data_IF_902850175532
#
_entry.id   IF_902850175532
#
_cell.length_a   1.000
_cell.length_b   1.000
_cell.length_c   1.000
_cell.angle_alpha   90.00
_cell.angle_beta   90.00
_cell.angle_gamma   90.00
#
_symmetry.space_group_name_H-M   'P 1'
#
loop_
_entity.id
_entity.type
_entity.pdbx_description
1 polymer ?
2 non-polymer ?
3 non-polymer ?
4 non-polymer ?
5 non-polymer ?
6 water ?
#
# COMPACT_ATOMS: atom_id res chain seq x y z
N UNK A 9 20.18 22.36 22.19
CA UNK A 9 19.20 22.71 23.26
C UNK A 9 19.01 24.23 23.31
N UNK A 10 20.08 24.99 23.03
CA UNK A 10 20.11 26.48 22.99
C UNK A 10 19.64 27.00 21.63
N UNK A 11 19.73 26.14 20.60
CA UNK A 11 19.33 26.42 19.19
C UNK A 11 17.88 25.97 18.97
N UNK A 12 17.38 26.19 17.76
CA UNK A 12 16.03 25.76 17.33
C UNK A 12 16.08 25.54 15.81
N UNK A 13 15.52 24.43 15.28
CA UNK A 13 15.64 24.12 13.85
C UNK A 13 15.18 25.22 12.89
N UNK A 14 13.96 25.76 13.09
CA UNK A 14 13.41 26.91 12.33
C UNK A 14 13.53 28.15 13.22
N UNK A 15 14.65 28.22 13.97
CA UNK A 15 14.94 29.27 14.97
C UNK A 15 15.35 30.60 14.37
N UNK A 16 15.68 30.64 13.07
CA UNK A 16 16.01 31.86 12.26
C UNK A 16 17.12 32.71 12.95
N UNK A 17 18.30 32.11 13.17
CA UNK A 17 19.51 32.80 13.66
C UNK A 17 19.51 33.22 15.13
N UNK A 18 18.42 32.99 15.86
CA UNK A 18 18.28 33.42 17.27
C UNK A 18 18.68 32.28 18.20
N UNK A 19 19.41 32.58 19.29
CA UNK A 19 19.89 31.58 20.26
C UNK A 19 19.35 31.91 21.65
N UNK A 20 18.55 31.00 22.18
CA UNK A 20 17.90 31.13 23.50
C UNK A 20 17.74 29.72 24.10
N UNK A 21 18.37 29.49 25.26
CA UNK A 21 18.31 28.17 25.97
C UNK A 21 16.90 27.95 26.53
N UNK A 22 16.05 29.00 26.51
CA UNK A 22 14.67 29.02 27.09
C UNK A 22 13.69 28.19 26.24
N UNK A 23 13.52 28.55 24.95
CA UNK A 23 12.49 28.02 24.00
C UNK A 23 12.25 26.50 24.10
N UNK A 24 10.98 26.09 23.90
CA UNK A 24 10.54 24.65 23.87
C UNK A 24 10.40 24.20 22.41
N UNK A 25 10.58 25.12 21.44
CA UNK A 25 10.54 24.86 19.97
C UNK A 25 9.22 24.18 19.62
N UNK A 26 8.11 24.79 20.07
CA UNK A 26 6.74 24.21 19.92
C UNK A 26 6.40 23.98 18.45
N UNK A 27 6.64 24.93 17.53
CA UNK A 27 6.25 24.68 16.11
C UNK A 27 6.87 23.35 15.61
N UNK A 28 8.17 23.16 15.83
CA UNK A 28 8.90 21.95 15.39
C UNK A 28 8.36 20.74 16.17
N UNK A 29 8.14 20.91 17.47
CA UNK A 29 7.62 19.85 18.35
C UNK A 29 6.27 19.35 17.83
N UNK A 30 5.28 20.24 17.65
CA UNK A 30 3.90 19.85 17.20
C UNK A 30 3.97 19.19 15.81
N UNK A 31 4.78 19.72 14.88
CA UNK A 31 5.01 19.14 13.52
C UNK A 31 5.54 17.69 13.67
N UNK A 32 6.47 17.45 14.60
CA UNK A 32 7.04 16.11 14.88
C UNK A 32 6.02 15.22 15.62
N UNK A 33 5.30 15.74 16.63
CA UNK A 33 4.28 14.97 17.41
C UNK A 33 3.18 14.51 16.44
N UNK A 34 2.80 15.39 15.53
CA UNK A 34 1.77 15.15 14.49
C UNK A 34 2.22 14.04 13.53
N UNK A 35 3.45 14.14 13.01
CA UNK A 35 4.08 13.14 12.09
C UNK A 35 4.33 11.81 12.81
N UNK A 36 4.63 11.80 14.11
CA UNK A 36 4.85 10.56 14.92
C UNK A 36 3.53 9.78 15.03
N UNK A 37 2.45 10.46 15.44
CA UNK A 37 1.10 9.87 15.57
C UNK A 37 0.60 9.35 14.20
N UNK A 38 0.79 10.12 13.12
CA UNK A 38 0.33 9.72 11.76
C UNK A 38 1.14 8.52 11.21
N UNK A 39 2.46 8.47 11.43
CA UNK A 39 3.33 7.35 10.97
C UNK A 39 2.96 6.09 11.78
N UNK A 40 2.76 6.18 13.11
CA UNK A 40 2.39 5.01 13.97
C UNK A 40 0.97 4.51 13.65
N UNK A 41 -0.06 5.32 13.87
CA UNK A 41 -1.48 4.92 13.67
C UNK A 41 -1.74 4.42 12.23
N UNK A 42 -1.23 5.13 11.24
CA UNK A 42 -1.39 4.78 9.81
C UNK A 42 -0.88 3.38 9.51
N UNK A 43 0.35 3.09 9.92
CA UNK A 43 0.99 1.79 9.64
C UNK A 43 0.53 0.71 10.63
N UNK A 44 0.06 1.08 11.84
CA UNK A 44 -0.51 0.09 12.79
C UNK A 44 -1.69 -0.58 12.07
N UNK A 45 -2.56 0.21 11.45
CA UNK A 45 -3.79 -0.30 10.78
C UNK A 45 -3.41 -1.16 9.59
N UNK A 46 -2.48 -0.71 8.76
CA UNK A 46 -1.98 -1.53 7.60
C UNK A 46 -1.56 -2.93 8.10
N UNK A 47 -0.81 -2.97 9.19
CA UNK A 47 -0.32 -4.21 9.83
C UNK A 47 -1.51 -5.02 10.38
N UNK A 48 -2.49 -4.37 10.98
CA UNK A 48 -3.68 -5.05 11.57
C UNK A 48 -4.58 -5.60 10.46
N UNK A 49 -4.66 -4.89 9.33
CA UNK A 49 -5.46 -5.31 8.14
C UNK A 49 -4.87 -6.61 7.62
N UNK A 50 -3.55 -6.69 7.52
CA UNK A 50 -2.80 -7.91 7.12
C UNK A 50 -3.05 -9.06 8.11
N UNK A 51 -2.99 -8.75 9.41
CA UNK A 51 -3.23 -9.71 10.52
C UNK A 51 -4.62 -10.31 10.38
N UNK A 52 -5.61 -9.53 9.93
CA UNK A 52 -7.01 -10.00 9.83
C UNK A 52 -7.28 -10.62 8.45
N UNK A 53 -6.53 -10.23 7.42
CA UNK A 53 -6.72 -10.77 6.04
C UNK A 53 -6.28 -12.23 5.98
N UNK A 54 -7.19 -13.18 5.74
CA UNK A 54 -6.85 -14.60 5.73
C UNK A 54 -5.99 -15.00 4.52
N UNK A 55 -6.38 -14.56 3.32
CA UNK A 55 -5.68 -14.89 2.05
C UNK A 55 -5.39 -13.59 1.31
N UNK A 56 -4.38 -13.61 0.45
CA UNK A 56 -3.99 -12.40 -0.28
C UNK A 56 -3.92 -12.68 -1.79
N UNK A 57 -4.04 -11.61 -2.54
CA UNK A 57 -3.79 -11.51 -3.98
C UNK A 57 -2.41 -10.88 -3.97
N UNK A 58 -1.51 -11.28 -4.85
CA UNK A 58 -0.13 -10.74 -4.83
C UNK A 58 0.47 -10.91 -3.42
N UNK A 59 0.73 -12.17 -3.09
CA UNK A 59 1.35 -12.61 -1.83
C UNK A 59 2.72 -11.96 -1.66
N UNK A 60 3.64 -12.12 -2.62
CA UNK A 60 5.02 -11.56 -2.48
C UNK A 60 5.00 -10.02 -2.39
N UNK A 61 4.23 -9.33 -3.23
CA UNK A 61 4.16 -7.85 -3.25
C UNK A 61 3.59 -7.38 -1.92
N UNK A 62 2.61 -8.10 -1.39
CA UNK A 62 2.00 -7.76 -0.08
C UNK A 62 3.02 -7.98 1.04
N UNK A 63 3.92 -8.96 0.89
CA UNK A 63 4.96 -9.22 1.92
C UNK A 63 5.97 -8.07 1.96
N UNK A 64 6.35 -7.52 0.81
CA UNK A 64 7.26 -6.35 0.77
C UNK A 64 6.56 -5.10 1.31
N UNK A 65 5.24 -4.98 1.08
CA UNK A 65 4.42 -3.84 1.56
C UNK A 65 4.35 -3.93 3.09
N UNK A 66 4.14 -5.13 3.64
CA UNK A 66 4.09 -5.38 5.11
C UNK A 66 5.46 -5.06 5.72
N UNK A 67 6.56 -5.39 5.03
CA UNK A 67 7.93 -5.08 5.50
C UNK A 67 8.07 -3.55 5.52
N UNK A 68 7.64 -2.87 4.47
CA UNK A 68 7.64 -1.39 4.37
C UNK A 68 6.77 -0.81 5.48
N UNK A 69 5.67 -1.46 5.80
CA UNK A 69 4.70 -1.03 6.84
C UNK A 69 5.35 -1.12 8.22
N UNK A 70 6.16 -2.15 8.48
CA UNK A 70 6.87 -2.31 9.76
C UNK A 70 7.99 -1.30 9.85
N UNK A 71 8.74 -1.12 8.74
CA UNK A 71 9.84 -0.15 8.59
C UNK A 71 9.32 1.24 8.95
N UNK A 72 8.23 1.65 8.30
CA UNK A 72 7.56 2.94 8.52
C UNK A 72 7.02 3.01 9.96
N UNK A 73 6.54 1.89 10.52
CA UNK A 73 6.02 1.87 11.93
C UNK A 73 7.19 2.13 12.87
N UNK A 74 8.29 1.40 12.66
CA UNK A 74 9.51 1.51 13.50
C UNK A 74 10.03 2.95 13.46
N UNK A 75 9.89 3.66 12.33
CA UNK A 75 10.23 5.11 12.20
C UNK A 75 9.44 5.95 13.23
N UNK A 76 8.12 5.80 13.26
CA UNK A 76 7.23 6.50 14.19
C UNK A 76 7.55 6.19 15.65
N UNK A 77 7.74 4.92 16.00
CA UNK A 77 8.07 4.50 17.40
C UNK A 77 9.47 5.04 17.73
N UNK A 78 10.35 5.05 16.74
CA UNK A 78 11.72 5.61 16.87
C UNK A 78 11.63 7.14 16.98
N UNK A 79 10.53 7.73 16.50
CA UNK A 79 10.34 9.20 16.52
C UNK A 79 9.75 9.66 17.87
N UNK A 80 9.51 8.75 18.82
CA UNK A 80 9.08 9.12 20.18
C UNK A 80 10.25 9.82 20.89
N UNK A 81 11.47 9.30 20.73
CA UNK A 81 12.71 9.81 21.38
C UNK A 81 12.99 11.27 21.01
N UNK A 82 13.07 11.72 19.72
CA UNK A 82 13.29 13.14 19.43
C UNK A 82 12.12 14.03 19.88
N UNK A 83 10.89 13.50 19.85
CA UNK A 83 9.67 14.17 20.37
C UNK A 83 9.85 14.36 21.88
N UNK A 84 10.36 13.34 22.58
CA UNK A 84 10.67 13.37 24.05
C UNK A 84 11.75 14.42 24.31
N UNK A 85 12.72 14.57 23.41
CA UNK A 85 13.80 15.58 23.50
C UNK A 85 13.23 16.99 23.31
N UNK A 86 12.28 17.16 22.40
CA UNK A 86 11.68 18.51 22.15
C UNK A 86 10.82 18.94 23.35
N UNK A 87 10.09 18.00 23.96
CA UNK A 87 9.28 18.22 25.20
C UNK A 87 10.21 18.31 26.41
N UNK A 88 11.32 17.56 26.38
CA UNK A 88 12.40 17.43 27.40
C UNK A 88 11.83 17.24 28.82
N UNK A 89 10.70 16.55 28.98
CA UNK A 89 10.10 16.18 30.29
C UNK A 89 11.09 15.26 31.03
N UNK A 90 11.71 14.35 30.27
CA UNK A 90 12.80 13.43 30.70
C UNK A 90 13.65 13.11 29.44
N UNK A 91 14.86 13.67 29.34
CA UNK A 91 15.77 13.49 28.16
C UNK A 91 16.75 12.34 28.39
N UNK A 92 16.52 11.51 29.43
CA UNK A 92 17.31 10.29 29.72
C UNK A 92 18.75 10.60 30.09
N UNK A 93 19.70 10.22 29.23
CA UNK A 93 21.17 10.41 29.40
C UNK A 93 21.86 10.29 28.02
N UNK A 94 23.12 10.73 27.93
CA UNK A 94 24.03 10.66 26.75
C UNK A 94 23.30 11.03 25.45
N UNK A 95 23.06 12.32 25.25
CA UNK A 95 22.34 12.83 24.05
C UNK A 95 23.11 12.46 22.79
N UNK A 96 24.43 12.64 22.73
CA UNK A 96 25.16 12.35 21.48
C UNK A 96 24.98 10.87 21.12
N UNK A 97 25.11 9.96 22.09
CA UNK A 97 24.90 8.50 21.83
C UNK A 97 23.46 8.32 21.34
N UNK A 98 22.51 8.80 22.12
CA UNK A 98 21.05 8.73 21.82
C UNK A 98 20.83 9.18 20.38
N UNK A 99 21.46 10.28 20.00
CA UNK A 99 21.31 10.90 18.66
C UNK A 99 21.90 9.98 17.58
N UNK A 100 23.08 9.44 17.80
CA UNK A 100 23.76 8.57 16.80
C UNK A 100 22.87 7.38 16.47
N UNK A 101 22.41 6.63 17.49
CA UNK A 101 21.53 5.43 17.37
C UNK A 101 20.28 5.82 16.55
N UNK A 102 19.55 6.85 16.98
CA UNK A 102 18.32 7.33 16.30
C UNK A 102 18.59 7.61 14.81
N UNK A 103 19.64 8.36 14.49
CA UNK A 103 19.98 8.71 13.08
C UNK A 103 20.20 7.49 12.22
N UNK A 104 20.84 6.46 12.79
CA UNK A 104 21.19 5.15 12.15
C UNK A 104 19.92 4.34 11.90
N UNK A 105 19.17 4.04 12.97
CA UNK A 105 17.94 3.19 12.88
C UNK A 105 16.94 3.86 11.93
N UNK A 106 17.01 5.16 11.74
CA UNK A 106 16.07 5.83 10.81
C UNK A 106 16.73 5.93 9.43
N UNK A 107 18.00 5.58 9.32
CA UNK A 107 18.72 5.54 8.02
C UNK A 107 18.55 4.14 7.43
N UNK A 108 18.58 3.11 8.28
CA UNK A 108 18.45 1.69 7.85
C UNK A 108 17.01 1.46 7.36
N UNK A 109 16.01 2.02 8.04
CA UNK A 109 14.57 1.85 7.71
C UNK A 109 14.24 2.54 6.39
N UNK A 110 14.78 3.72 6.13
CA UNK A 110 14.50 4.44 4.86
C UNK A 110 15.13 3.63 3.72
N UNK A 111 16.06 2.73 4.05
CA UNK A 111 16.72 1.84 3.07
C UNK A 111 15.93 0.54 2.95
N UNK A 112 15.42 0.00 4.08
CA UNK A 112 14.58 -1.24 4.09
C UNK A 112 13.44 -1.01 3.09
N UNK A 113 12.73 0.11 3.23
CA UNK A 113 11.66 0.55 2.30
C UNK A 113 12.24 0.83 0.90
N UNK A 114 13.48 1.29 0.82
CA UNK A 114 14.15 1.62 -0.47
C UNK A 114 14.31 0.33 -1.27
N UNK A 115 14.64 -0.76 -0.57
CA UNK A 115 14.87 -2.07 -1.23
C UNK A 115 13.55 -2.81 -1.44
N UNK A 116 12.61 -2.71 -0.51
CA UNK A 116 11.26 -3.34 -0.66
C UNK A 116 10.62 -2.79 -1.94
N UNK A 117 10.86 -1.51 -2.25
CA UNK A 117 10.33 -0.85 -3.47
C UNK A 117 11.05 -1.33 -4.72
N UNK A 118 12.32 -1.70 -4.57
CA UNK A 118 13.16 -2.22 -5.66
C UNK A 118 12.73 -3.65 -5.95
N UNK A 119 12.39 -4.40 -4.90
CA UNK A 119 11.99 -5.82 -5.01
C UNK A 119 10.58 -5.97 -5.57
N UNK A 120 9.62 -5.16 -5.09
CA UNK A 120 8.22 -5.20 -5.60
C UNK A 120 8.25 -4.97 -7.12
N UNK A 121 9.10 -4.06 -7.59
CA UNK A 121 9.24 -3.71 -9.02
C UNK A 121 9.77 -4.92 -9.79
N UNK A 122 10.80 -5.59 -9.24
CA UNK A 122 11.42 -6.81 -9.84
C UNK A 122 10.37 -7.93 -9.86
N UNK A 123 9.62 -8.08 -8.76
CA UNK A 123 8.53 -9.07 -8.64
C UNK A 123 7.52 -8.90 -9.79
N UNK A 124 7.05 -7.67 -10.01
CA UNK A 124 6.04 -7.36 -11.06
C UNK A 124 6.65 -7.50 -12.45
N UNK A 125 7.95 -7.23 -12.57
CA UNK A 125 8.73 -7.38 -13.83
C UNK A 125 8.76 -8.87 -14.19
N UNK A 126 9.01 -9.73 -13.20
CA UNK A 126 9.08 -11.19 -13.37
C UNK A 126 7.70 -11.76 -13.69
N UNK A 127 6.66 -11.25 -13.04
CA UNK A 127 5.27 -11.72 -13.23
C UNK A 127 4.79 -11.40 -14.64
N UNK A 128 5.41 -10.39 -15.27
CA UNK A 128 5.01 -9.94 -16.65
C UNK A 128 5.92 -10.62 -17.68
N UNK A 129 7.25 -10.49 -17.57
CA UNK A 129 8.22 -11.02 -18.57
C UNK A 129 8.29 -12.56 -18.60
N UNK A 130 8.40 -13.22 -17.45
CA UNK A 130 8.49 -14.70 -17.37
C UNK A 130 7.31 -15.22 -16.58
N UNK A 131 6.07 -15.23 -17.15
CA UNK A 131 4.88 -15.61 -16.37
C UNK A 131 4.79 -17.10 -15.96
N UNK A 132 5.27 -18.00 -16.83
CA UNK A 132 5.29 -19.45 -16.54
C UNK A 132 6.44 -19.72 -15.56
N UNK A 133 7.57 -19.05 -15.79
CA UNK A 133 8.81 -19.17 -14.98
C UNK A 133 8.61 -18.58 -13.57
N UNK A 134 7.76 -17.56 -13.43
CA UNK A 134 7.54 -16.77 -12.19
C UNK A 134 7.31 -17.65 -10.96
N UNK A 135 6.42 -18.64 -11.04
CA UNK A 135 6.00 -19.45 -9.88
C UNK A 135 7.09 -20.39 -9.34
N UNK A 136 8.13 -20.68 -10.11
CA UNK A 136 9.26 -21.52 -9.63
C UNK A 136 10.38 -20.60 -9.15
N UNK A 137 10.53 -19.46 -9.82
CA UNK A 137 11.56 -18.42 -9.57
C UNK A 137 11.31 -17.69 -8.25
N UNK A 138 10.11 -17.12 -8.05
CA UNK A 138 9.76 -16.35 -6.83
C UNK A 138 9.04 -17.29 -5.86
N UNK A 139 9.74 -17.76 -4.83
CA UNK A 139 9.25 -18.81 -3.91
C UNK A 139 9.25 -18.32 -2.45
N UNK A 140 8.42 -18.87 -1.52
CA UNK A 140 8.43 -18.46 -0.11
C UNK A 140 9.81 -18.48 0.58
N UNK A 141 10.65 -19.44 0.19
CA UNK A 141 12.03 -19.61 0.69
C UNK A 141 12.85 -18.41 0.22
N UNK A 142 12.81 -18.10 -1.08
CA UNK A 142 13.58 -17.00 -1.70
C UNK A 142 13.05 -15.67 -1.22
N UNK A 143 11.76 -15.59 -0.95
CA UNK A 143 11.16 -14.33 -0.44
C UNK A 143 11.66 -14.09 0.99
N UNK A 144 11.56 -15.07 1.88
CA UNK A 144 12.05 -14.96 3.29
C UNK A 144 13.54 -14.64 3.28
N UNK A 145 14.32 -15.30 2.41
CA UNK A 145 15.78 -15.04 2.24
C UNK A 145 15.92 -13.57 1.89
N UNK A 146 15.21 -13.14 0.85
CA UNK A 146 15.26 -11.77 0.32
C UNK A 146 14.95 -10.73 1.41
N UNK A 147 13.89 -10.92 2.23
CA UNK A 147 13.53 -9.89 3.26
C UNK A 147 14.58 -9.90 4.37
N UNK A 148 15.02 -11.08 4.86
CA UNK A 148 16.08 -11.19 5.91
C UNK A 148 17.32 -10.48 5.37
N UNK A 149 17.64 -10.67 4.08
CA UNK A 149 18.78 -10.01 3.44
C UNK A 149 18.59 -8.49 3.41
N UNK A 150 17.35 -7.99 3.26
CA UNK A 150 17.13 -6.51 3.20
C UNK A 150 17.41 -5.90 4.58
N UNK A 151 17.03 -6.58 5.67
CA UNK A 151 17.27 -6.11 7.06
C UNK A 151 18.75 -6.21 7.42
N UNK A 152 19.41 -7.30 7.01
CA UNK A 152 20.86 -7.51 7.29
C UNK A 152 21.68 -6.51 6.45
N UNK A 153 21.46 -6.43 5.14
CA UNK A 153 22.21 -5.51 4.24
C UNK A 153 22.05 -4.06 4.67
N UNK A 154 20.84 -3.66 5.08
CA UNK A 154 20.55 -2.27 5.51
C UNK A 154 21.37 -1.90 6.74
N UNK A 155 21.44 -2.83 7.70
CA UNK A 155 22.23 -2.64 8.94
C UNK A 155 23.72 -2.49 8.63
N UNK A 156 24.20 -3.10 7.54
CA UNK A 156 25.65 -3.13 7.18
C UNK A 156 26.04 -1.87 6.36
N UNK A 157 25.19 -1.37 5.47
CA UNK A 157 25.58 -0.16 4.65
C UNK A 157 25.61 1.08 5.55
N UNK A 158 25.01 1.04 6.74
CA UNK A 158 25.01 2.19 7.69
C UNK A 158 25.76 1.85 8.98
N UNK A 159 26.40 0.68 9.08
CA UNK A 159 27.17 0.26 10.30
C UNK A 159 28.45 1.08 10.47
N UNK A 160 29.17 1.58 9.41
CA UNK A 160 30.38 2.39 9.63
C UNK A 160 30.15 3.72 10.39
N UNK A 161 28.89 4.05 10.66
CA UNK A 161 28.49 5.24 11.46
C UNK A 161 28.97 5.03 12.90
N UNK A 162 29.09 3.78 13.34
CA UNK A 162 29.53 3.41 14.70
C UNK A 162 31.03 3.15 14.76
N UNK A 163 31.68 3.04 13.60
CA UNK A 163 33.13 2.69 13.53
C UNK A 163 33.91 3.84 12.88
N UNK A 164 33.65 5.06 13.36
CA UNK A 164 34.35 6.29 12.97
C UNK A 164 34.56 6.42 11.47
N UNK A 165 33.52 6.20 10.67
CA UNK A 165 33.61 6.43 9.20
C UNK A 165 32.85 7.71 8.86
N UNK A 166 32.32 8.37 9.89
CA UNK A 166 31.56 9.64 9.79
C UNK A 166 30.07 9.42 9.95
N UNK A 167 29.31 10.50 10.04
CA UNK A 167 27.84 10.40 10.20
C UNK A 167 27.19 10.08 8.86
N UNK A 168 26.14 9.23 8.88
CA UNK A 168 25.50 8.80 7.63
C UNK A 168 24.35 9.69 7.16
N UNK A 169 23.94 10.67 7.97
CA UNK A 169 22.82 11.52 7.57
C UNK A 169 22.28 12.44 8.65
N UNK A 170 21.38 13.33 8.23
CA UNK A 170 20.78 14.43 9.04
C UNK A 170 19.56 13.99 9.86
N UNK A 171 19.27 12.69 9.92
CA UNK A 171 18.17 12.12 10.73
C UNK A 171 18.43 12.44 12.20
N UNK A 172 19.69 12.75 12.54
CA UNK A 172 20.12 13.09 13.90
C UNK A 172 20.23 14.59 14.15
N UNK A 173 20.16 15.44 13.13
CA UNK A 173 20.28 16.91 13.27
C UNK A 173 19.24 17.46 14.27
N UNK A 174 18.13 16.73 14.48
CA UNK A 174 17.07 17.13 15.45
C UNK A 174 17.69 17.29 16.84
N UNK A 175 18.42 16.28 17.31
CA UNK A 175 19.11 16.35 18.61
C UNK A 175 20.27 17.34 18.46
N UNK A 176 20.45 18.20 19.46
CA UNK A 176 21.49 19.27 19.47
C UNK A 176 22.89 18.68 19.24
N UNK A 177 23.19 17.54 19.88
CA UNK A 177 24.53 16.86 19.81
C UNK A 177 25.00 16.60 18.38
N UNK A 178 24.18 16.01 17.49
CA UNK A 178 24.63 15.66 16.11
C UNK A 178 24.86 16.91 15.25
N UNK A 179 24.19 18.03 15.54
CA UNK A 179 24.38 19.28 14.77
C UNK A 179 25.84 19.75 14.93
N UNK A 180 26.35 19.75 16.17
CA UNK A 180 27.71 20.22 16.52
C UNK A 180 28.75 19.09 16.44
N UNK A 181 28.55 17.99 17.18
CA UNK A 181 29.50 16.86 17.40
C UNK A 181 29.78 16.04 16.13
N UNK A 182 28.79 15.88 15.25
CA UNK A 182 28.84 15.00 14.05
C UNK A 182 29.19 15.76 12.76
N UNK A 183 29.82 15.06 11.81
CA UNK A 183 30.17 15.58 10.47
C UNK A 183 30.12 14.42 9.45
N UNK A 184 29.58 14.66 8.25
CA UNK A 184 29.37 13.63 7.19
C UNK A 184 30.61 13.45 6.30
N UNK A 185 30.86 12.23 5.82
CA UNK A 185 32.01 11.93 4.90
C UNK A 185 31.48 11.82 3.47
N UNK A 186 32.17 12.44 2.50
CA UNK A 186 31.84 12.32 1.06
C UNK A 186 32.25 10.93 0.56
N UNK A 187 33.15 10.27 1.29
CA UNK A 187 33.57 8.86 1.05
C UNK A 187 32.41 7.95 1.49
N UNK A 188 31.85 8.17 2.69
CA UNK A 188 30.69 7.43 3.27
C UNK A 188 29.47 7.67 2.40
N UNK A 189 29.28 8.91 1.96
CA UNK A 189 28.18 9.34 1.07
C UNK A 189 28.31 8.64 -0.29
N UNK A 190 29.50 8.66 -0.89
CA UNK A 190 29.79 8.01 -2.19
C UNK A 190 29.61 6.49 -2.12
N UNK A 191 29.99 5.88 -0.98
CA UNK A 191 29.91 4.41 -0.73
C UNK A 191 28.44 4.00 -0.61
N UNK A 192 27.66 4.70 0.21
CA UNK A 192 26.21 4.38 0.41
C UNK A 192 25.41 4.79 -0.84
N UNK A 193 25.90 5.72 -1.66
CA UNK A 193 25.21 6.07 -2.94
C UNK A 193 25.35 4.87 -3.87
N UNK A 194 26.55 4.31 -3.98
CA UNK A 194 26.81 3.17 -4.91
C UNK A 194 26.29 1.84 -4.33
N UNK A 195 25.98 1.78 -3.04
CA UNK A 195 25.46 0.54 -2.38
C UNK A 195 23.96 0.66 -2.06
N UNK A 196 23.36 1.85 -2.12
CA UNK A 196 21.91 1.97 -1.82
C UNK A 196 21.18 2.81 -2.88
N UNK A 197 21.42 4.12 -2.94
CA UNK A 197 20.64 5.05 -3.80
C UNK A 197 20.81 4.70 -5.28
N UNK A 198 22.03 4.72 -5.81
CA UNK A 198 22.27 4.42 -7.24
C UNK A 198 21.73 3.02 -7.60
N UNK A 199 22.02 1.91 -6.86
CA UNK A 199 21.47 0.61 -7.26
C UNK A 199 19.95 0.46 -7.11
N UNK A 200 19.37 0.83 -5.97
CA UNK A 200 17.91 0.73 -5.73
C UNK A 200 17.13 1.65 -6.68
N UNK A 201 17.64 2.85 -6.97
CA UNK A 201 16.99 3.80 -7.91
C UNK A 201 17.07 3.25 -9.33
N UNK A 202 18.20 2.64 -9.71
CA UNK A 202 18.38 2.09 -11.06
C UNK A 202 17.38 0.95 -11.27
N UNK A 203 17.36 -0.01 -10.35
CA UNK A 203 16.44 -1.20 -10.36
C UNK A 203 15.02 -0.72 -10.64
N UNK A 204 14.49 0.12 -9.76
CA UNK A 204 13.11 0.69 -9.88
C UNK A 204 12.94 1.36 -11.24
N UNK A 205 13.88 2.21 -11.64
CA UNK A 205 13.81 2.92 -12.94
C UNK A 205 13.74 1.91 -14.09
N UNK A 206 14.64 0.93 -14.09
CA UNK A 206 14.75 -0.09 -15.17
C UNK A 206 13.46 -0.89 -15.30
N UNK A 207 13.05 -1.58 -14.22
CA UNK A 207 11.87 -2.47 -14.17
C UNK A 207 10.61 -1.73 -14.65
N UNK A 208 10.31 -0.56 -14.07
CA UNK A 208 9.08 0.18 -14.43
C UNK A 208 9.10 0.63 -15.89
N UNK A 209 10.26 0.98 -16.43
CA UNK A 209 10.42 1.37 -17.86
C UNK A 209 9.92 0.21 -18.72
N UNK A 210 10.44 -0.99 -18.45
CA UNK A 210 10.09 -2.24 -19.18
C UNK A 210 8.60 -2.54 -19.01
N UNK A 211 8.12 -2.72 -17.76
CA UNK A 211 6.70 -3.13 -17.46
C UNK A 211 5.70 -2.19 -18.14
N UNK A 212 5.93 -0.88 -18.16
CA UNK A 212 4.99 0.10 -18.78
C UNK A 212 5.04 0.01 -20.31
N UNK A 213 6.21 -0.30 -20.88
CA UNK A 213 6.37 -0.49 -22.35
C UNK A 213 5.68 -1.78 -22.78
N UNK A 214 5.69 -2.81 -21.90
CA UNK A 214 5.01 -4.12 -22.14
C UNK A 214 3.49 -3.89 -22.11
N UNK A 215 2.99 -3.06 -21.20
CA UNK A 215 1.54 -2.75 -21.08
C UNK A 215 1.02 -2.04 -22.35
N UNK A 216 1.92 -1.45 -23.13
CA UNK A 216 1.60 -0.81 -24.45
C UNK A 216 1.45 -1.93 -25.49
N UNK A 217 2.55 -2.63 -25.78
CA UNK A 217 2.60 -3.71 -26.80
C UNK A 217 2.02 -5.03 -26.23
N UNK A 218 0.80 -4.99 -25.65
CA UNK A 218 0.13 -6.19 -25.10
C UNK A 218 -0.71 -6.86 -26.20
N UNK A 219 -1.73 -6.13 -26.70
CA UNK A 219 -2.67 -6.58 -27.78
C UNK A 219 -3.29 -7.95 -27.38
N UNK A 220 -3.41 -8.25 -26.08
CA UNK A 220 -3.90 -9.56 -25.54
C UNK A 220 -5.43 -9.52 -25.35
N UNK A 221 -6.17 -10.44 -26.00
CA UNK A 221 -7.66 -10.52 -25.91
C UNK A 221 -8.04 -10.77 -24.44
N UNK A 222 -8.80 -9.84 -23.85
CA UNK A 222 -9.22 -9.89 -22.42
C UNK A 222 -10.52 -10.71 -22.27
N UNK A 223 -10.50 -11.73 -21.42
CA UNK A 223 -11.66 -12.61 -21.23
C UNK A 223 -12.26 -12.33 -19.87
N UNK A 224 -13.52 -11.89 -19.84
CA UNK A 224 -14.24 -11.58 -18.59
C UNK A 224 -15.45 -12.50 -18.44
N UNK A 225 -15.74 -12.86 -17.19
CA UNK A 225 -16.90 -13.71 -16.85
C UNK A 225 -17.85 -12.90 -15.99
N UNK A 226 -19.14 -13.02 -16.28
CA UNK A 226 -20.18 -12.42 -15.40
C UNK A 226 -21.02 -13.58 -14.88
N UNK A 227 -21.23 -13.64 -13.57
CA UNK A 227 -22.16 -14.65 -12.97
C UNK A 227 -23.20 -13.91 -12.11
N UNK A 228 -24.44 -14.00 -12.55
CA UNK A 228 -25.57 -13.28 -11.93
C UNK A 228 -26.57 -14.26 -11.29
N UNK A 229 -27.23 -13.76 -10.26
CA UNK A 229 -28.37 -14.40 -9.58
C UNK A 229 -29.53 -13.42 -9.52
N UNK A 230 -30.64 -13.74 -10.21
CA UNK A 230 -31.83 -12.86 -10.32
C UNK A 230 -33.08 -13.69 -10.11
N UNK A 231 -33.99 -13.19 -9.30
CA UNK A 231 -35.29 -13.88 -9.09
C UNK A 231 -36.37 -13.12 -9.84
N UNK A 232 -36.18 -11.84 -10.18
CA UNK A 232 -37.17 -11.06 -10.98
C UNK A 232 -36.53 -10.47 -12.26
N UNK A 233 -35.23 -10.73 -12.50
CA UNK A 233 -34.52 -10.41 -13.75
C UNK A 233 -33.76 -9.09 -13.78
N UNK A 234 -33.61 -8.39 -12.65
CA UNK A 234 -32.95 -7.06 -12.64
C UNK A 234 -31.42 -7.22 -12.69
N UNK A 235 -30.85 -8.15 -11.92
CA UNK A 235 -29.40 -8.37 -11.94
C UNK A 235 -29.01 -8.95 -13.31
N UNK A 236 -29.90 -9.73 -13.92
CA UNK A 236 -29.70 -10.28 -15.29
C UNK A 236 -29.68 -9.13 -16.29
N UNK A 237 -30.59 -8.15 -16.18
CA UNK A 237 -30.56 -6.97 -17.09
C UNK A 237 -29.25 -6.21 -16.87
N UNK A 238 -28.87 -5.99 -15.60
CA UNK A 238 -27.65 -5.25 -15.19
C UNK A 238 -26.40 -5.96 -15.71
N UNK A 239 -26.39 -7.30 -15.64
CA UNK A 239 -25.29 -8.17 -16.13
C UNK A 239 -25.13 -7.97 -17.64
N UNK A 240 -26.24 -8.10 -18.35
CA UNK A 240 -26.35 -7.97 -19.82
C UNK A 240 -25.88 -6.57 -20.19
N UNK A 241 -26.27 -5.55 -19.42
CA UNK A 241 -25.88 -4.14 -19.69
C UNK A 241 -24.36 -4.04 -19.56
N UNK A 242 -23.79 -4.60 -18.48
CA UNK A 242 -22.34 -4.61 -18.18
C UNK A 242 -21.60 -5.33 -19.32
N UNK A 243 -22.09 -6.51 -19.73
CA UNK A 243 -21.51 -7.35 -20.80
C UNK A 243 -21.32 -6.55 -22.09
N UNK A 244 -22.40 -5.94 -22.59
CA UNK A 244 -22.37 -5.09 -23.81
C UNK A 244 -21.35 -3.97 -23.66
N UNK A 245 -21.17 -3.45 -22.46
CA UNK A 245 -20.21 -2.35 -22.23
C UNK A 245 -18.79 -2.89 -22.37
N UNK A 246 -18.54 -4.08 -21.83
CA UNK A 246 -17.19 -4.70 -21.89
C UNK A 246 -16.94 -5.18 -23.32
N UNK A 247 -17.95 -5.71 -24.01
CA UNK A 247 -17.83 -6.21 -25.41
C UNK A 247 -17.39 -5.05 -26.31
N UNK A 248 -18.02 -3.88 -26.15
CA UNK A 248 -17.70 -2.62 -26.87
C UNK A 248 -16.23 -2.21 -26.66
N UNK A 249 -15.66 -2.55 -25.50
CA UNK A 249 -14.26 -2.24 -25.13
C UNK A 249 -13.29 -3.21 -25.82
N UNK A 250 -13.73 -4.44 -26.08
CA UNK A 250 -12.91 -5.47 -26.76
C UNK A 250 -12.90 -6.81 -26.03
N UNK A 251 -13.52 -6.88 -24.86
CA UNK A 251 -13.58 -8.09 -23.99
C UNK A 251 -14.32 -9.26 -24.65
N UNK A 252 -13.90 -10.48 -24.29
CA UNK A 252 -14.56 -11.74 -24.65
C UNK A 252 -15.39 -12.09 -23.43
N UNK A 253 -16.67 -11.71 -23.44
CA UNK A 253 -17.52 -11.85 -22.23
C UNK A 253 -18.33 -13.16 -22.29
N UNK A 254 -18.33 -13.85 -21.15
CA UNK A 254 -19.19 -15.02 -20.86
C UNK A 254 -20.08 -14.58 -19.71
N UNK A 255 -21.34 -14.34 -19.99
CA UNK A 255 -22.32 -13.96 -18.96
C UNK A 255 -23.09 -15.23 -18.66
N UNK A 256 -22.94 -15.77 -17.47
CA UNK A 256 -23.67 -17.00 -17.10
C UNK A 256 -24.59 -16.80 -15.88
N UNK A 257 -25.70 -17.52 -15.86
CA UNK A 257 -26.63 -17.53 -14.72
C UNK A 257 -26.00 -18.43 -13.66
N UNK A 258 -26.04 -18.00 -12.41
CA UNK A 258 -25.53 -18.74 -11.23
C UNK A 258 -26.11 -20.17 -11.11
N UNK A 259 -27.35 -20.40 -11.52
CA UNK A 259 -27.98 -21.73 -11.40
C UNK A 259 -27.41 -22.71 -12.45
N UNK A 260 -26.80 -22.16 -13.52
CA UNK A 260 -26.25 -22.92 -14.69
C UNK A 260 -24.74 -23.23 -14.54
N UNK A 261 -24.09 -22.69 -13.49
CA UNK A 261 -22.61 -22.82 -13.31
C UNK A 261 -22.29 -23.82 -12.20
N UNK A 262 -21.16 -24.52 -12.38
CA UNK A 262 -20.56 -25.40 -11.34
C UNK A 262 -19.38 -24.61 -10.76
N UNK A 263 -19.22 -24.61 -9.44
CA UNK A 263 -18.23 -23.77 -8.72
C UNK A 263 -16.78 -24.12 -9.10
N UNK A 264 -16.44 -25.41 -9.20
CA UNK A 264 -15.10 -25.94 -9.54
C UNK A 264 -14.40 -25.19 -10.68
N UNK A 265 -13.27 -24.56 -10.37
CA UNK A 265 -12.43 -23.81 -11.33
C UNK A 265 -13.19 -22.88 -12.24
N UNK A 266 -14.27 -22.27 -11.74
CA UNK A 266 -15.17 -21.41 -12.53
C UNK A 266 -14.44 -20.14 -12.98
N UNK A 267 -13.66 -19.51 -12.10
CA UNK A 267 -13.00 -18.22 -12.44
C UNK A 267 -11.76 -18.45 -13.31
N UNK A 268 -11.20 -19.66 -13.32
CA UNK A 268 -10.00 -20.05 -14.13
C UNK A 268 -10.15 -19.73 -15.62
N UNK A 269 -9.19 -18.97 -16.15
CA UNK A 269 -9.19 -18.57 -17.58
C UNK A 269 -9.46 -17.09 -17.75
N UNK A 270 -10.26 -16.54 -16.84
CA UNK A 270 -10.77 -15.15 -16.92
C UNK A 270 -9.84 -14.16 -16.23
N UNK A 271 -9.71 -13.00 -16.88
CA UNK A 271 -8.84 -11.86 -16.51
C UNK A 271 -9.65 -10.91 -15.65
N UNK A 272 -10.98 -11.04 -15.73
CA UNK A 272 -11.90 -10.17 -14.96
C UNK A 272 -13.12 -11.00 -14.61
N UNK A 273 -13.60 -10.89 -13.38
CA UNK A 273 -14.80 -11.64 -12.97
C UNK A 273 -15.76 -10.69 -12.27
N UNK A 274 -16.95 -10.52 -12.82
CA UNK A 274 -17.96 -9.65 -12.21
C UNK A 274 -19.03 -10.53 -11.59
N UNK A 275 -19.36 -10.30 -10.33
CA UNK A 275 -20.35 -11.16 -9.68
C UNK A 275 -21.59 -10.34 -9.34
N UNK A 276 -22.72 -10.73 -9.91
CA UNK A 276 -24.01 -10.09 -9.65
C UNK A 276 -24.89 -10.89 -8.71
N UNK A 277 -25.53 -10.22 -7.76
CA UNK A 277 -26.50 -10.90 -6.88
C UNK A 277 -27.47 -9.88 -6.28
N UNK A 278 -28.73 -10.23 -6.32
CA UNK A 278 -29.79 -9.40 -5.71
C UNK A 278 -29.90 -9.81 -4.26
N UNK A 279 -30.40 -8.92 -3.42
CA UNK A 279 -30.52 -9.19 -1.98
C UNK A 279 -31.95 -9.57 -1.59
N UNK A 280 -32.07 -10.52 -0.68
CA UNK A 280 -33.37 -11.14 -0.29
C UNK A 280 -33.41 -11.35 1.22
N UNK A 281 -34.42 -12.08 1.69
CA UNK A 281 -34.58 -12.43 3.11
C UNK A 281 -35.64 -11.60 3.83
N UNK A 282 -36.56 -12.30 4.50
CA UNK A 282 -37.60 -11.68 5.36
C UNK A 282 -36.95 -11.48 6.70
N UNK A 283 -36.58 -10.25 7.04
CA UNK A 283 -35.91 -9.88 8.31
C UNK A 283 -34.57 -10.60 8.39
N UNK A 284 -33.83 -10.60 7.28
CA UNK A 284 -32.50 -11.22 7.10
C UNK A 284 -31.87 -10.69 5.82
N UNK A 285 -30.55 -10.76 5.76
CA UNK A 285 -29.85 -10.55 4.47
C UNK A 285 -29.63 -11.96 3.94
N UNK A 286 -30.31 -12.28 2.84
CA UNK A 286 -30.18 -13.59 2.16
C UNK A 286 -29.74 -13.33 0.74
N UNK A 287 -28.97 -14.27 0.22
CA UNK A 287 -28.48 -14.14 -1.16
C UNK A 287 -29.55 -14.70 -2.09
N UNK A 288 -29.52 -14.24 -3.34
CA UNK A 288 -30.46 -14.73 -4.38
C UNK A 288 -30.32 -16.25 -4.49
N UNK A 289 -31.46 -16.94 -4.51
CA UNK A 289 -31.60 -18.43 -4.48
C UNK A 289 -30.57 -19.16 -5.36
N UNK A 290 -30.37 -18.71 -6.61
CA UNK A 290 -29.47 -19.32 -7.63
C UNK A 290 -28.01 -19.14 -7.24
N UNK A 291 -27.69 -18.08 -6.51
CA UNK A 291 -26.30 -17.73 -6.11
C UNK A 291 -25.90 -18.47 -4.84
N UNK A 292 -26.85 -18.79 -3.96
CA UNK A 292 -26.57 -19.43 -2.65
C UNK A 292 -25.60 -20.59 -2.87
N UNK A 293 -25.85 -21.59 -3.75
CA UNK A 293 -24.85 -22.65 -3.94
C UNK A 293 -23.46 -22.14 -4.39
N UNK A 294 -23.41 -21.19 -5.33
CA UNK A 294 -22.15 -20.60 -5.89
C UNK A 294 -21.37 -19.90 -4.79
N UNK A 295 -22.06 -19.21 -3.90
CA UNK A 295 -21.43 -18.48 -2.77
C UNK A 295 -20.84 -19.49 -1.78
N UNK A 296 -21.56 -20.57 -1.50
CA UNK A 296 -21.12 -21.54 -0.47
C UNK A 296 -19.91 -22.34 -0.98
N UNK A 297 -19.71 -22.41 -2.29
CA UNK A 297 -18.56 -23.14 -2.85
C UNK A 297 -17.67 -22.17 -3.63
N UNK A 298 -17.66 -20.92 -3.20
CA UNK A 298 -16.88 -19.86 -3.90
C UNK A 298 -15.39 -20.21 -3.80
N UNK A 299 -14.97 -20.95 -2.76
CA UNK A 299 -13.57 -21.38 -2.52
C UNK A 299 -12.99 -22.06 -3.77
N UNK A 300 -13.75 -23.02 -4.28
CA UNK A 300 -13.43 -23.88 -5.45
C UNK A 300 -13.34 -23.09 -6.77
N UNK A 301 -13.80 -21.83 -6.85
CA UNK A 301 -13.88 -21.10 -8.15
C UNK A 301 -12.48 -20.70 -8.64
N UNK A 302 -11.52 -20.60 -7.74
CA UNK A 302 -10.22 -20.05 -8.10
C UNK A 302 -10.23 -18.54 -7.97
N UNK A 303 -10.80 -18.05 -6.87
CA UNK A 303 -10.97 -16.60 -6.64
C UNK A 303 -9.65 -15.93 -6.24
N UNK A 304 -8.69 -16.68 -5.68
CA UNK A 304 -7.38 -16.12 -5.25
C UNK A 304 -6.60 -15.57 -6.45
N UNK A 305 -6.07 -14.37 -6.26
CA UNK A 305 -5.30 -13.67 -7.30
C UNK A 305 -6.18 -13.14 -8.41
N UNK A 306 -7.49 -13.40 -8.30
CA UNK A 306 -8.46 -13.02 -9.35
C UNK A 306 -8.86 -11.56 -9.22
N UNK A 307 -8.88 -10.84 -10.36
CA UNK A 307 -9.41 -9.45 -10.43
C UNK A 307 -10.93 -9.55 -10.51
N UNK A 308 -11.59 -9.41 -9.38
CA UNK A 308 -13.06 -9.55 -9.24
C UNK A 308 -13.70 -8.16 -8.93
N UNK A 309 -15.02 -8.05 -9.09
CA UNK A 309 -15.82 -6.82 -8.79
C UNK A 309 -17.28 -7.22 -8.66
N UNK A 310 -18.03 -6.51 -7.83
CA UNK A 310 -19.43 -6.98 -7.65
C UNK A 310 -20.46 -5.93 -8.05
N UNK A 311 -21.68 -6.39 -8.21
CA UNK A 311 -22.85 -5.57 -8.60
C UNK A 311 -24.09 -6.35 -8.19
N UNK A 312 -25.16 -5.61 -7.98
CA UNK A 312 -26.42 -6.22 -7.52
C UNK A 312 -27.56 -5.26 -7.55
N UNK A 313 -28.75 -5.79 -7.42
CA UNK A 313 -29.99 -5.00 -7.45
C UNK A 313 -30.64 -5.13 -6.10
N UNK A 314 -31.14 -4.01 -5.64
CA UNK A 314 -31.80 -3.92 -4.33
C UNK A 314 -32.85 -2.86 -4.32
N UNK A 315 -33.37 -2.64 -3.12
CA UNK A 315 -34.45 -1.68 -2.80
C UNK A 315 -33.98 -0.92 -1.57
N UNK A 316 -33.73 0.39 -1.73
CA UNK A 316 -33.22 1.30 -0.66
C UNK A 316 -34.09 1.32 0.61
N UNK A 317 -35.38 0.99 0.52
CA UNK A 317 -36.33 0.90 1.67
C UNK A 317 -35.90 -0.22 2.65
N UNK A 318 -34.92 -1.03 2.24
CA UNK A 318 -34.40 -2.17 3.03
C UNK A 318 -33.19 -1.69 3.85
N UNK A 319 -33.14 -2.12 5.11
CA UNK A 319 -32.04 -1.75 6.07
C UNK A 319 -30.66 -1.89 5.40
N UNK A 320 -30.40 -3.00 4.73
CA UNK A 320 -29.09 -3.21 4.08
C UNK A 320 -29.27 -3.16 2.57
N UNK A 321 -29.23 -1.96 2.02
CA UNK A 321 -29.27 -1.74 0.55
C UNK A 321 -28.18 -2.61 -0.09
N UNK A 322 -28.60 -3.66 -0.81
CA UNK A 322 -27.72 -4.60 -1.56
C UNK A 322 -26.77 -5.33 -0.59
N UNK A 323 -27.32 -5.92 0.45
CA UNK A 323 -26.52 -6.65 1.44
C UNK A 323 -25.79 -7.85 0.86
N UNK A 324 -26.29 -8.39 -0.25
CA UNK A 324 -25.67 -9.53 -0.97
C UNK A 324 -24.35 -9.03 -1.56
N UNK A 325 -24.36 -7.86 -2.21
CA UNK A 325 -23.10 -7.26 -2.74
C UNK A 325 -22.04 -7.21 -1.63
N UNK A 326 -22.45 -6.87 -0.41
CA UNK A 326 -21.57 -6.84 0.79
C UNK A 326 -21.07 -8.26 1.15
N UNK A 327 -21.95 -9.25 1.21
CA UNK A 327 -21.59 -10.64 1.60
C UNK A 327 -20.59 -11.23 0.59
N UNK A 328 -20.85 -11.03 -0.70
CA UNK A 328 -20.04 -11.54 -1.81
C UNK A 328 -18.67 -10.86 -1.73
N UNK A 329 -18.64 -9.53 -1.65
CA UNK A 329 -17.37 -8.77 -1.54
C UNK A 329 -16.49 -9.27 -0.37
N UNK A 330 -17.10 -9.55 0.78
CA UNK A 330 -16.43 -10.04 2.03
C UNK A 330 -15.83 -11.43 1.78
N UNK A 331 -16.58 -12.37 1.18
CA UNK A 331 -16.04 -13.73 0.93
C UNK A 331 -14.92 -13.65 -0.12
N UNK A 332 -15.13 -12.94 -1.22
CA UNK A 332 -14.09 -12.79 -2.28
C UNK A 332 -12.82 -12.23 -1.67
N UNK A 333 -12.92 -11.22 -0.81
CA UNK A 333 -11.72 -10.64 -0.16
C UNK A 333 -10.99 -11.74 0.63
N UNK A 334 -11.74 -12.59 1.36
CA UNK A 334 -11.25 -13.67 2.26
C UNK A 334 -10.70 -14.88 1.50
N UNK A 335 -10.94 -14.94 0.19
CA UNK A 335 -10.47 -16.05 -0.68
C UNK A 335 -9.27 -15.58 -1.49
N UNK A 336 -8.81 -14.37 -1.20
CA UNK A 336 -7.63 -13.76 -1.82
C UNK A 336 -7.94 -13.11 -3.15
N UNK A 337 -9.16 -12.63 -3.34
CA UNK A 337 -9.53 -11.91 -4.59
C UNK A 337 -9.04 -10.46 -4.49
N UNK A 338 -8.77 -9.87 -5.65
CA UNK A 338 -8.47 -8.42 -5.78
C UNK A 338 -9.79 -7.75 -6.17
N UNK A 339 -10.48 -7.11 -5.22
CA UNK A 339 -11.72 -6.36 -5.56
C UNK A 339 -11.23 -5.05 -6.19
N UNK A 340 -11.35 -4.95 -7.51
CA UNK A 340 -10.78 -3.83 -8.32
C UNK A 340 -11.62 -2.56 -8.20
N UNK A 341 -12.86 -2.66 -7.74
CA UNK A 341 -13.75 -1.47 -7.62
C UNK A 341 -14.86 -1.70 -6.60
N UNK A 342 -15.27 -0.62 -5.93
CA UNK A 342 -16.44 -0.66 -5.02
C UNK A 342 -17.64 -1.15 -5.86
N UNK A 343 -18.40 -2.10 -5.32
CA UNK A 343 -19.54 -2.75 -5.98
C UNK A 343 -20.65 -1.79 -6.43
N UNK A 344 -21.31 -2.13 -7.53
CA UNK A 344 -22.45 -1.38 -8.11
C UNK A 344 -23.73 -1.83 -7.42
N UNK A 345 -24.43 -0.90 -6.78
CA UNK A 345 -25.66 -1.19 -6.01
C UNK A 345 -26.78 -0.47 -6.71
N UNK A 346 -27.64 -1.24 -7.36
CA UNK A 346 -28.73 -0.68 -8.21
C UNK A 346 -30.05 -0.60 -7.41
N UNK A 347 -30.60 0.62 -7.31
CA UNK A 347 -31.88 0.89 -6.60
C UNK A 347 -33.08 0.73 -7.56
N UNK A 348 -33.94 -0.25 -7.26
CA UNK A 348 -35.14 -0.50 -8.07
C UNK A 348 -34.76 -0.81 -9.50
N UNK A 349 -35.47 -0.18 -10.45
CA UNK A 349 -35.38 -0.40 -11.93
C UNK A 349 -33.98 -0.08 -12.47
N UNK A 350 -33.29 -1.12 -13.01
CA UNK A 350 -31.96 -0.93 -13.58
C UNK A 350 -31.99 -0.26 -14.97
N UNK A 351 -33.13 -0.39 -15.66
CA UNK A 351 -33.35 0.19 -17.02
C UNK A 351 -33.28 1.71 -16.93
N UNK A 352 -33.70 2.27 -15.79
CA UNK A 352 -33.65 3.71 -15.47
C UNK A 352 -32.23 4.10 -15.08
N UNK A 353 -31.45 3.15 -14.57
CA UNK A 353 -30.06 3.40 -14.09
C UNK A 353 -29.02 2.92 -15.11
N UNK A 354 -29.34 2.90 -16.41
CA UNK A 354 -28.39 2.43 -17.45
C UNK A 354 -27.10 3.26 -17.45
N UNK A 355 -27.18 4.57 -17.32
CA UNK A 355 -25.98 5.45 -17.38
C UNK A 355 -25.02 5.14 -16.22
N UNK A 356 -25.57 4.77 -15.07
CA UNK A 356 -24.81 4.34 -13.87
C UNK A 356 -24.07 3.04 -14.18
N UNK A 357 -24.81 2.04 -14.67
CA UNK A 357 -24.29 0.69 -15.00
C UNK A 357 -23.18 0.80 -16.05
N UNK A 358 -23.41 1.58 -17.09
CA UNK A 358 -22.40 1.82 -18.16
C UNK A 358 -21.17 2.49 -17.54
N UNK A 359 -21.39 3.50 -16.70
CA UNK A 359 -20.29 4.24 -16.06
C UNK A 359 -19.46 3.34 -15.17
N UNK A 360 -20.11 2.43 -14.43
CA UNK A 360 -19.45 1.51 -13.49
C UNK A 360 -18.60 0.52 -14.29
N UNK A 361 -19.18 -0.03 -15.35
CA UNK A 361 -18.49 -0.97 -16.25
C UNK A 361 -17.31 -0.26 -16.92
N UNK A 362 -17.47 1.00 -17.31
CA UNK A 362 -16.38 1.82 -17.91
C UNK A 362 -15.21 1.85 -16.94
N UNK A 363 -15.51 2.19 -15.68
CA UNK A 363 -14.53 2.36 -14.58
C UNK A 363 -13.86 1.03 -14.23
N UNK A 364 -14.62 -0.07 -14.17
CA UNK A 364 -14.07 -1.41 -13.81
C UNK A 364 -12.98 -1.82 -14.84
N UNK A 365 -13.10 -1.39 -16.11
CA UNK A 365 -12.13 -1.67 -17.20
C UNK A 365 -10.81 -0.92 -16.92
N UNK A 366 -10.91 0.23 -16.25
CA UNK A 366 -9.75 1.07 -15.89
C UNK A 366 -9.23 0.78 -14.48
N UNK A 367 -9.99 -0.03 -13.75
CA UNK A 367 -9.66 -0.46 -12.38
C UNK A 367 -8.69 -1.66 -12.40
N UNK A 368 -8.49 -2.33 -13.55
CA UNK A 368 -7.62 -3.54 -13.60
C UNK A 368 -6.16 -3.11 -13.35
N UNK A 369 -5.70 -2.07 -14.05
CA UNK A 369 -4.33 -1.54 -13.96
C UNK A 369 -4.11 -0.82 -12.61
N UNK A 370 -5.13 -0.78 -11.73
CA UNK A 370 -5.04 -0.07 -10.43
C UNK A 370 -3.98 -0.70 -9.52
N UNK A 371 -3.78 -2.02 -9.55
CA UNK A 371 -2.76 -2.60 -8.65
C UNK A 371 -1.37 -2.13 -9.07
N UNK A 372 -1.10 -2.06 -10.36
CA UNK A 372 0.23 -1.61 -10.84
C UNK A 372 0.38 -0.11 -10.57
N UNK A 373 -0.68 0.68 -10.81
CA UNK A 373 -0.69 2.15 -10.57
C UNK A 373 -0.31 2.43 -9.10
N UNK A 374 -0.89 1.72 -8.11
CA UNK A 374 -0.60 2.00 -6.66
C UNK A 374 0.88 1.69 -6.37
N UNK A 375 1.43 0.57 -6.85
CA UNK A 375 2.85 0.22 -6.61
C UNK A 375 3.75 1.30 -7.21
N UNK A 376 3.47 1.69 -8.46
CA UNK A 376 4.27 2.75 -9.12
C UNK A 376 4.12 4.06 -8.35
N UNK A 377 2.91 4.39 -7.91
CA UNK A 377 2.65 5.64 -7.16
C UNK A 377 3.34 5.61 -5.79
N UNK A 378 3.21 4.53 -5.04
CA UNK A 378 3.85 4.34 -3.70
C UNK A 378 5.34 4.63 -3.86
N UNK A 379 5.93 4.11 -4.94
CA UNK A 379 7.35 4.29 -5.26
C UNK A 379 7.61 5.73 -5.71
N UNK A 380 6.81 6.27 -6.64
CA UNK A 380 6.99 7.63 -7.21
C UNK A 380 6.94 8.70 -6.10
N UNK A 381 5.99 8.58 -5.17
CA UNK A 381 5.87 9.53 -4.03
C UNK A 381 7.08 9.33 -3.11
N UNK A 382 7.61 8.10 -3.02
CA UNK A 382 8.76 7.80 -2.13
C UNK A 382 9.99 8.53 -2.63
N UNK A 383 10.29 8.38 -3.91
CA UNK A 383 11.49 8.99 -4.54
C UNK A 383 11.35 10.51 -4.54
N UNK A 384 10.18 11.09 -4.81
CA UNK A 384 10.08 12.57 -4.79
C UNK A 384 10.07 13.12 -3.34
N UNK A 385 9.92 12.27 -2.30
CA UNK A 385 9.97 12.72 -0.88
C UNK A 385 11.34 12.49 -0.26
N UNK A 386 12.14 11.59 -0.84
CA UNK A 386 13.50 11.32 -0.34
C UNK A 386 14.56 11.85 -1.33
N UNK A 387 14.14 12.33 -2.52
CA UNK A 387 15.04 12.97 -3.53
C UNK A 387 15.66 14.23 -2.94
N UNK A 388 14.89 15.17 -2.32
CA UNK A 388 15.48 16.36 -1.70
C UNK A 388 16.56 16.04 -0.65
N UNK A 389 16.32 15.04 0.21
CA UNK A 389 17.27 14.63 1.27
C UNK A 389 18.55 14.08 0.65
N UNK A 390 18.45 13.28 -0.41
CA UNK A 390 19.66 12.66 -1.03
C UNK A 390 20.46 13.74 -1.78
N UNK A 391 19.82 14.76 -2.36
CA UNK A 391 20.56 15.84 -3.11
C UNK A 391 21.14 16.85 -2.11
N UNK A 392 20.51 17.03 -0.95
CA UNK A 392 21.01 17.89 0.15
C UNK A 392 22.16 17.16 0.84
N UNK A 393 22.02 15.84 1.01
CA UNK A 393 23.05 14.95 1.60
C UNK A 393 24.23 14.88 0.63
N UNK A 394 23.93 14.80 -0.66
CA UNK A 394 24.92 14.78 -1.76
C UNK A 394 25.83 16.01 -1.64
N UNK A 395 25.21 17.19 -1.51
CA UNK A 395 25.93 18.48 -1.48
C UNK A 395 26.61 18.71 -0.14
N UNK A 396 25.88 18.68 0.99
CA UNK A 396 26.43 19.02 2.33
C UNK A 396 27.49 18.03 2.84
N UNK A 397 27.59 16.84 2.25
CA UNK A 397 28.71 15.90 2.55
C UNK A 397 29.97 16.45 1.90
N UNK A 398 29.81 17.06 0.72
CA UNK A 398 30.84 17.79 -0.06
C UNK A 398 30.97 19.24 0.43
N UNK A 399 30.09 19.64 1.37
CA UNK A 399 29.99 20.97 2.06
C UNK A 399 29.57 22.11 1.10
N UNK A 400 28.92 21.80 -0.04
CA UNK A 400 28.47 22.82 -1.04
C UNK A 400 27.45 23.77 -0.38
N UNK A 401 26.48 23.25 0.38
CA UNK A 401 25.46 24.10 1.10
C UNK A 401 25.15 23.47 2.47
N UNK A 402 25.18 24.26 3.55
CA UNK A 402 24.90 23.74 4.93
C UNK A 402 23.82 24.62 5.60
N UNK A 403 22.60 24.10 5.75
CA UNK A 403 21.45 24.85 6.32
C UNK A 403 20.72 23.98 7.35
N UNK A 404 20.53 24.42 8.63
CA UNK A 404 19.78 23.63 9.62
C UNK A 404 18.29 23.48 9.30
N UNK A 405 17.67 24.52 8.74
CA UNK A 405 16.23 24.54 8.34
C UNK A 405 16.01 23.60 7.13
N UNK A 406 16.83 23.72 6.07
CA UNK A 406 16.76 22.84 4.87
C UNK A 406 16.98 21.38 5.32
N UNK A 407 17.94 21.16 6.22
CA UNK A 407 18.23 19.84 6.84
C UNK A 407 16.98 19.30 7.53
N UNK A 408 16.35 20.11 8.37
CA UNK A 408 15.11 19.75 9.09
C UNK A 408 14.01 19.41 8.08
N UNK A 409 13.77 20.30 7.10
CA UNK A 409 12.67 20.08 6.12
C UNK A 409 12.94 18.82 5.30
N UNK A 410 14.09 18.70 4.61
CA UNK A 410 14.43 17.50 3.78
C UNK A 410 14.33 16.21 4.63
N UNK A 411 14.93 16.23 5.82
CA UNK A 411 14.94 15.11 6.81
C UNK A 411 13.51 14.73 7.17
N UNK A 412 12.67 15.68 7.55
CA UNK A 412 11.31 15.34 8.01
C UNK A 412 10.36 15.17 6.80
N UNK A 413 10.69 15.72 5.63
CA UNK A 413 9.91 15.48 4.38
C UNK A 413 10.14 14.03 3.94
N UNK A 414 11.35 13.50 4.17
CA UNK A 414 11.68 12.08 3.93
C UNK A 414 11.06 11.23 5.05
N UNK A 415 11.09 11.72 6.30
CA UNK A 415 10.52 11.01 7.49
C UNK A 415 8.99 11.00 7.35
N UNK A 416 8.46 11.85 6.47
CA UNK A 416 7.00 12.04 6.20
C UNK A 416 6.51 10.98 5.21
N UNK A 417 7.40 10.34 4.45
CA UNK A 417 6.97 9.32 3.47
C UNK A 417 6.33 8.14 4.20
N UNK A 418 6.74 7.94 5.45
CA UNK A 418 6.30 6.82 6.34
C UNK A 418 4.80 6.83 6.61
N UNK A 419 4.14 7.98 6.59
CA UNK A 419 2.68 8.01 6.85
C UNK A 419 1.91 8.09 5.53
N UNK A 420 2.60 8.27 4.40
CA UNK A 420 1.98 8.45 3.07
C UNK A 420 1.50 7.11 2.50
N UNK A 421 2.27 6.04 2.71
CA UNK A 421 1.92 4.70 2.16
C UNK A 421 0.50 4.31 2.62
N UNK A 422 0.16 4.33 3.94
CA UNK A 422 -1.20 3.97 4.35
C UNK A 422 -2.35 4.79 3.74
N UNK A 423 -2.11 6.07 3.44
CA UNK A 423 -3.17 6.94 2.83
C UNK A 423 -3.33 6.61 1.34
N UNK A 424 -2.29 6.13 0.67
CA UNK A 424 -2.41 5.72 -0.76
C UNK A 424 -3.22 4.42 -0.79
N UNK A 425 -2.85 3.44 0.05
CA UNK A 425 -3.59 2.15 0.19
C UNK A 425 -5.07 2.43 0.50
N UNK A 426 -5.32 3.31 1.49
CA UNK A 426 -6.68 3.62 1.98
C UNK A 426 -7.53 4.33 0.93
N UNK A 427 -6.95 5.17 0.08
CA UNK A 427 -7.77 5.97 -0.87
C UNK A 427 -7.67 5.42 -2.30
N UNK A 428 -7.01 4.27 -2.50
CA UNK A 428 -6.87 3.67 -3.85
C UNK A 428 -7.24 2.17 -3.89
N UNK A 429 -6.84 1.38 -2.90
CA UNK A 429 -7.09 -0.08 -2.94
C UNK A 429 -8.47 -0.38 -2.34
N UNK A 430 -9.36 -0.90 -3.18
CA UNK A 430 -10.75 -1.25 -2.78
C UNK A 430 -10.76 -2.43 -1.80
N UNK A 431 -9.86 -3.41 -1.98
CA UNK A 431 -9.78 -4.58 -1.07
C UNK A 431 -9.28 -4.08 0.29
N UNK A 432 -8.31 -3.17 0.28
CA UNK A 432 -7.75 -2.58 1.52
C UNK A 432 -8.85 -1.83 2.27
N UNK A 433 -9.53 -0.89 1.60
CA UNK A 433 -10.66 -0.13 2.19
C UNK A 433 -11.66 -1.10 2.85
N UNK A 434 -11.89 -2.24 2.21
CA UNK A 434 -12.84 -3.25 2.72
C UNK A 434 -12.25 -3.93 3.95
N UNK A 435 -10.97 -4.29 3.92
CA UNK A 435 -10.27 -4.87 5.08
C UNK A 435 -10.30 -3.93 6.28
N UNK A 436 -10.09 -2.65 6.00
CA UNK A 436 -10.10 -1.53 6.98
C UNK A 436 -11.49 -1.39 7.60
N UNK A 437 -12.54 -1.48 6.79
CA UNK A 437 -13.93 -1.38 7.31
C UNK A 437 -14.20 -2.54 8.26
N UNK A 438 -13.84 -3.77 7.88
CA UNK A 438 -14.14 -4.97 8.73
C UNK A 438 -13.29 -4.92 10.01
N UNK A 439 -12.09 -4.35 9.95
CA UNK A 439 -11.25 -4.17 11.14
C UNK A 439 -11.95 -3.26 12.15
N UNK A 440 -12.58 -2.18 11.66
CA UNK A 440 -13.36 -1.25 12.51
C UNK A 440 -14.50 -2.01 13.20
N UNK A 441 -15.18 -2.87 12.45
CA UNK A 441 -16.34 -3.66 12.94
C UNK A 441 -15.90 -4.56 14.10
N UNK A 442 -14.71 -5.17 14.01
CA UNK A 442 -14.14 -6.07 15.06
C UNK A 442 -13.79 -5.25 16.31
N UNK A 443 -13.37 -3.98 16.15
CA UNK A 443 -13.04 -3.07 17.28
C UNK A 443 -14.31 -2.75 18.07
N UNK A 444 -15.46 -2.56 17.40
CA UNK A 444 -16.76 -2.29 18.05
C UNK A 444 -17.32 -3.56 18.72
N UNK A 445 -16.90 -4.75 18.27
CA UNK A 445 -17.28 -6.07 18.86
C UNK A 445 -16.56 -6.24 20.20
N UNK A 446 -15.28 -5.87 20.28
CA UNK A 446 -14.44 -5.90 21.51
C UNK A 446 -14.96 -4.85 22.50
N UNK A 447 -15.41 -3.71 21.97
CA UNK A 447 -16.03 -2.58 22.71
C UNK A 447 -17.31 -3.05 23.43
N UNK A 448 -18.15 -3.84 22.76
CA UNK A 448 -19.41 -4.41 23.31
C UNK A 448 -19.09 -5.50 24.36
N UNK A 449 -18.18 -6.43 24.04
CA UNK A 449 -17.78 -7.52 24.96
C UNK A 449 -16.53 -7.10 25.76
#
# INVERSE_FOLDING_TARGET
GGIVNVSERHSCPLGFGHYSVVDVCIFETVVIVLLTFLIIAGNLTVIFVFHCAPLLHHYTTSYFIQTMAYADLFVGVSCLVPTLSLLHYSTGVHESLTCQVFGYIISVLKSVSMWCLACISVDRYLAITKPLSYNQLVTPCRLRICIILIWIYSCLIFLPSFFGWGKPGYHGDIFEWCATSWLTSAYFTGFIVCLLYAPAAFVVCFTYFHIFKICRQHTKEAKALIVYGSTTGNTEYTAETIARELADAGYEVDSRDAASVEAGGLFEGFDLVLLGCSTWGDDSIELQDDFIPLFDSLEETGAQGRKVACFGCGDSSWEYFCGAVDAIEEKLKNLGAEIVQDGLRIDGDPRAARDDIVGWAHDVRGAIRRYLMVLFRITSVFYMLQLPYIIYFLLESSRVLDNPTLSFLTTWLAISNSFCNPVIYALSDSTFRLGLRRLSETMCTSCMC
#
